data_IF_243197535873
#
_entry.id   IF_243197535873
#
_cell.length_a   1.000
_cell.length_b   1.000
_cell.length_c   1.000
_cell.angle_alpha   90.00
_cell.angle_beta   90.00
_cell.angle_gamma   90.00
#
_symmetry.space_group_name_H-M   'P 1'
#
loop_
_entity.id
_entity.type
_entity.pdbx_description
1 polymer ?
#
# COMPACT_ATOMS: atom_id res chain seq x y z
N UNK A 1 4.85 -2.50 17.16
CA UNK A 1 6.34 -2.65 17.64
C UNK A 1 7.08 -1.62 16.72
N UNK A 2 7.28 -0.38 16.61
CA UNK A 2 7.72 0.88 15.91
C UNK A 2 9.59 0.13 16.30
N UNK A 3 9.90 0.37 17.12
CA UNK A 3 11.05 0.27 17.50
C UNK A 3 12.32 -0.44 16.66
N UNK A 4 11.29 -2.11 15.67
CA UNK A 4 12.55 -3.04 15.29
C UNK A 4 12.59 -2.35 13.87
N UNK A 5 11.58 -1.51 13.20
CA UNK A 5 12.25 -1.27 11.73
C UNK A 5 13.00 -0.03 11.81
N UNK A 6 12.98 0.91 12.58
CA UNK A 6 13.86 1.95 12.43
C UNK A 6 15.35 1.69 12.34
N UNK A 7 15.70 0.39 13.47
CA UNK A 7 16.88 -0.03 13.24
C UNK A 7 17.32 -0.79 12.28
N UNK A 8 16.30 -1.52 11.90
CA UNK A 8 16.52 -2.24 10.43
C UNK A 8 16.93 -1.53 9.22
N UNK A 9 16.29 -0.36 8.85
CA UNK A 9 16.40 0.47 7.93
C UNK A 9 17.54 1.27 8.39
N UNK A 10 18.00 1.83 9.32
CA UNK A 10 19.13 2.27 9.95
C UNK A 10 20.52 1.60 9.18
N UNK A 11 20.50 0.41 9.48
CA UNK A 11 21.82 -0.65 8.96
C UNK A 11 21.59 -0.89 7.96
N UNK A 12 20.79 -0.20 6.86
CA UNK A 12 21.17 -1.17 5.40
C UNK A 12 19.85 -0.42 4.86
N UNK A 13 20.74 0.04 3.52
CA UNK A 13 19.25 0.71 2.26
C UNK A 13 19.09 -0.49 1.50
N UNK A 14 17.90 -0.18 0.81
CA UNK A 14 17.01 -0.92 0.34
C UNK A 14 16.84 -2.45 1.34
N UNK A 15 16.48 -2.34 2.42
CA UNK A 15 16.38 -3.16 3.33
C UNK A 15 15.63 -4.39 2.86
N UNK A 16 14.44 -4.50 2.52
CA UNK A 16 13.62 -5.02 1.98
C UNK A 16 13.59 -5.44 0.36
N UNK A 17 14.62 -5.70 -0.12
CA UNK A 17 15.14 -5.84 -1.70
C UNK A 17 13.98 -5.05 -2.42
N UNK A 18 13.95 -5.83 -3.88
CA UNK A 18 13.62 -5.30 -4.72
C UNK A 18 11.46 -5.10 -4.87
N UNK A 19 10.64 -4.63 -5.25
CA UNK A 19 9.36 -4.65 -5.38
C UNK A 19 9.28 -5.66 -5.67
N UNK A 20 7.62 -6.42 -5.14
CA UNK A 20 7.35 -7.36 -6.01
C UNK A 20 6.72 -7.74 -7.34
N UNK A 21 7.60 -8.73 -7.84
CA UNK A 21 7.62 -8.72 -9.63
C UNK A 21 5.90 -8.20 -9.92
N UNK A 22 4.58 -8.92 -9.42
CA UNK A 22 3.18 -8.79 -10.03
C UNK A 22 2.83 -7.66 -9.65
N UNK A 23 3.09 -6.63 -8.58
CA UNK A 23 2.65 -4.93 -8.49
C UNK A 23 3.55 -4.14 -9.44
N UNK A 24 4.62 -4.23 -9.59
CA UNK A 24 5.54 -4.50 -10.67
C UNK A 24 4.53 -4.23 -11.98
N UNK A 25 4.31 -5.63 -12.69
CA UNK A 25 3.61 -5.78 -13.63
C UNK A 25 2.29 -5.36 -14.42
N UNK A 26 1.73 -5.43 -12.66
CA UNK A 26 0.12 -4.74 -13.00
C UNK A 26 0.67 -3.31 -13.08
N UNK A 27 1.23 -2.17 -12.00
CA UNK A 27 1.45 -0.97 -12.59
C UNK A 27 2.20 -0.87 -14.47
N UNK A 28 2.60 -1.45 -14.64
CA UNK A 28 3.46 -0.89 -16.24
C UNK A 28 2.45 -1.61 -17.18
N UNK A 29 0.70 -1.59 -16.57
CA UNK A 29 -0.11 -1.78 -17.76
C UNK A 29 -1.05 -0.85 -17.49
N UNK A 30 -0.91 -0.07 -16.66
CA UNK A 30 -1.65 1.25 -16.18
C UNK A 30 -1.35 2.72 -17.16
N UNK A 31 -2.39 3.52 -17.26
CA UNK A 31 -1.95 4.83 -17.54
C UNK A 31 -1.49 5.35 -16.53
N UNK A 32 -0.34 6.26 -16.99
CA UNK A 32 0.00 7.14 -16.03
C UNK A 32 -0.58 8.28 -15.56
N UNK A 33 -0.21 8.53 -14.38
CA UNK A 33 -0.73 9.89 -13.61
C UNK A 33 -1.55 9.46 -12.51
N UNK A 34 -1.54 8.38 -12.25
CA UNK A 34 -2.55 7.51 -11.41
C UNK A 34 -2.26 7.98 -9.77
N UNK A 35 -3.14 8.56 -9.08
CA UNK A 35 -3.03 8.28 -7.30
C UNK A 35 -2.06 7.23 -6.56
N UNK A 36 -1.94 7.42 -6.31
CA UNK A 36 -1.43 5.77 -5.10
C UNK A 36 -1.16 5.91 -3.61
N UNK A 37 -2.17 5.30 -2.71
CA UNK A 37 -1.47 5.15 -1.79
C UNK A 37 -1.05 4.07 -1.36
N UNK A 38 0.68 4.12 -0.98
CA UNK A 38 1.31 3.12 0.14
C UNK A 38 1.53 2.84 0.86
N UNK A 39 0.51 1.92 1.74
CA UNK A 39 0.14 1.71 3.29
C UNK A 39 1.17 0.41 3.45
N UNK A 40 2.17 1.51 4.26
CA UNK A 40 3.54 0.66 4.74
C UNK A 40 4.34 0.99 4.09
N UNK A 41 4.85 2.07 3.27
CA UNK A 41 5.68 2.30 2.14
C UNK A 41 7.02 2.04 3.07
N UNK A 42 8.11 1.86 3.80
CA UNK A 42 8.64 1.67 4.52
C UNK A 42 9.92 2.71 3.69
N UNK A 43 11.02 2.09 3.49
CA UNK A 43 11.69 2.89 2.33
C UNK A 43 11.59 3.20 1.13
N UNK A 44 10.33 2.93 0.47
CA UNK A 44 10.38 3.38 -0.97
C UNK A 44 10.23 2.34 -2.02
N UNK A 45 10.32 0.77 -1.12
CA UNK A 45 10.58 -0.24 -2.04
C UNK A 45 9.72 -0.65 -3.17
N UNK A 46 8.39 -0.26 -3.42
CA UNK A 46 7.61 -0.11 -3.99
C UNK A 46 6.78 1.33 -5.01
N UNK A 47 7.08 2.42 -4.25
CA UNK A 47 6.69 4.04 -3.85
C UNK A 47 7.78 4.64 -4.97
N UNK A 48 9.36 3.94 -5.23
CA UNK A 48 10.24 4.32 -5.79
C UNK A 48 9.66 3.88 -7.18
N UNK A 49 9.67 2.45 -8.02
CA UNK A 49 9.48 2.68 -8.90
C UNK A 49 8.12 2.56 -9.49
N UNK A 50 7.17 2.96 -8.66
CA UNK A 50 6.22 3.52 -9.09
C UNK A 50 5.81 5.07 -9.33
N UNK A 51 6.38 5.47 -8.56
CA UNK A 51 6.52 7.18 -8.66
C UNK A 51 7.44 7.40 -10.39
N UNK A 52 8.56 6.39 -10.42
CA UNK A 52 9.26 6.45 -11.89
C UNK A 52 8.60 5.83 -12.73
N UNK A 53 7.52 5.28 -12.95
CA UNK A 53 6.23 4.98 -13.70
C UNK A 53 5.27 6.30 -14.44
N UNK A 54 5.62 7.45 -13.48
CA UNK A 54 4.73 8.54 -13.52
C UNK A 54 3.88 8.24 -12.75
N UNK A 55 3.37 7.92 -11.79
CA UNK A 55 2.47 8.10 -10.75
C UNK A 55 2.39 9.17 -9.54
N UNK A 56 1.51 9.36 -8.95
CA UNK A 56 1.77 9.97 -7.89
C UNK A 56 1.76 9.33 -6.68
N UNK A 57 2.88 9.09 -5.61
CA UNK A 57 2.44 8.71 -4.70
C UNK A 57 2.31 9.07 -3.53
N UNK A 58 1.74 8.52 -2.75
CA UNK A 58 1.52 9.11 -1.21
C UNK A 58 1.84 8.12 -0.39
N UNK A 59 2.73 7.91 0.41
CA UNK A 59 3.11 6.68 1.35
C UNK A 59 3.32 7.14 2.92
N UNK A 60 2.76 6.08 3.90
CA UNK A 60 2.89 6.14 5.36
C UNK A 60 3.43 4.79 5.90
N UNK A 61 3.79 5.28 6.93
CA UNK A 61 4.82 4.31 7.44
C UNK A 61 5.18 4.72 9.00
N UNK A 62 4.82 3.84 9.71
CA UNK A 62 5.35 4.44 11.13
C UNK A 62 6.73 4.31 11.59
N UNK A 63 8.03 4.11 10.63
CA UNK A 63 8.95 3.84 10.91
C UNK A 63 9.84 6.07 10.27
N UNK A 64 9.75 6.44 11.27
CA UNK A 64 10.51 7.83 10.95
C UNK A 64 11.71 7.65 10.07
N UNK A 65 12.71 6.43 10.18
CA UNK A 65 13.71 6.71 9.61
C UNK A 65 13.23 6.19 8.02
N UNK A 66 12.49 4.97 8.03
CA UNK A 66 12.14 4.48 6.32
C UNK A 66 11.47 6.19 5.87
N UNK A 67 10.47 6.83 6.10
CA UNK A 67 10.05 8.03 5.85
C UNK A 67 11.26 8.94 5.61
N UNK A 68 12.00 9.20 6.20
CA UNK A 68 13.21 10.17 5.70
C UNK A 68 14.30 9.85 4.96
N UNK A 69 14.43 8.65 5.08
CA UNK A 69 15.20 7.78 3.26
C UNK A 69 14.40 8.11 2.04
N UNK A 70 12.93 7.83 2.59
CA UNK A 70 12.47 7.45 0.51
C UNK A 70 12.18 8.85 0.16
N UNK A 71 11.78 10.44 1.43
CA UNK A 71 12.30 11.85 1.35
C UNK A 71 13.40 12.19 0.46
N UNK A 72 14.32 12.18 1.04
CA UNK A 72 15.62 12.11 0.45
C UNK A 72 15.68 11.28 -0.67
N UNK A 73 15.30 9.66 -0.62
CA UNK A 73 15.72 9.36 -2.36
C UNK A 73 14.23 10.00 -3.26
N UNK A 74 13.40 10.48 -3.14
CA UNK A 74 12.43 11.48 -3.58
C UNK A 74 12.79 12.66 -4.22
N UNK A 75 13.54 13.35 -2.96
CA UNK A 75 13.97 14.75 -3.63
C UNK A 75 15.18 14.83 -4.32
N UNK A 76 16.20 13.53 -4.03
CA UNK A 76 17.08 13.48 -5.17
C UNK A 76 16.92 13.07 -6.52
N UNK A 77 16.26 12.48 -7.08
CA UNK A 77 15.05 11.84 -7.91
C UNK A 77 14.30 13.06 -8.62
N UNK A 78 13.60 13.41 -8.31
CA UNK A 78 12.84 14.47 -8.72
C UNK A 78 11.58 12.99 -8.80
N UNK A 79 10.98 12.69 -7.46
CA UNK A 79 9.77 11.85 -7.66
C UNK A 79 8.86 12.21 -6.84
N UNK A 80 7.58 11.95 -8.05
CA UNK A 80 6.66 12.61 -7.36
C UNK A 80 5.93 11.67 -6.13
N UNK A 81 6.53 11.83 -4.66
CA UNK A 81 6.18 11.20 -3.81
C UNK A 81 5.94 12.25 -2.90
N UNK A 82 4.88 11.68 -1.97
CA UNK A 82 4.80 12.53 -0.85
C UNK A 82 4.34 11.18 0.53
N UNK A 83 5.61 11.72 1.36
CA UNK A 83 5.46 10.31 2.64
C UNK A 83 5.12 11.09 3.97
N UNK A 84 4.79 10.32 4.90
CA UNK A 84 4.72 11.04 6.17
C UNK A 84 4.42 9.83 7.25
N UNK A 85 4.98 10.00 8.46
CA UNK A 85 4.88 9.12 9.34
C UNK A 85 3.45 9.14 9.96
N UNK A 86 2.99 8.15 9.89
CA UNK A 86 1.17 7.44 10.40
C UNK A 86 1.05 5.58 10.26
N UNK A 87 0.41 6.22 11.49
CA UNK A 87 -0.03 4.64 11.62
C UNK A 87 -1.54 4.52 10.56
N UNK A 88 -1.09 2.79 10.19
CA UNK A 88 -1.84 2.85 9.03
C UNK A 88 -3.85 2.48 9.44
N UNK A 89 -3.96 2.02 11.25
CA UNK A 89 -4.57 2.00 11.89
C UNK A 89 -5.53 3.26 12.38
N UNK A 90 -5.11 4.42 12.08
CA UNK A 90 -5.61 5.88 12.71
C UNK A 90 -5.93 6.68 11.41
N UNK A 91 -4.61 6.39 10.30
CA UNK A 91 -4.64 7.30 9.09
C UNK A 91 -5.54 7.15 8.21
N UNK A 92 -6.07 8.60 7.76
CA UNK A 92 -7.45 8.80 6.69
C UNK A 92 -6.68 9.86 6.18
N UNK A 93 -6.90 9.55 4.84
CA UNK A 93 -6.59 9.98 3.46
C UNK A 93 -7.63 11.32 3.18
N UNK A 94 -6.90 12.50 2.93
CA UNK A 94 -7.57 13.61 2.30
C UNK A 94 -8.33 13.71 0.96
N UNK A 95 -7.95 12.63 0.29
CA UNK A 95 -8.61 12.39 -0.91
C UNK A 95 -8.73 11.59 -1.38
N UNK A 96 -9.57 11.35 -2.45
CA UNK A 96 -9.87 9.78 -2.91
C UNK A 96 -8.95 9.10 -3.63
N UNK A 97 -8.84 7.94 -3.86
CA UNK A 97 -7.37 8.03 -4.31
C UNK A 97 -7.44 6.40 -5.78
N UNK A 98 -6.74 6.64 -6.83
CA UNK A 98 -7.31 5.77 -7.63
C UNK A 98 -6.89 4.38 -7.42
N UNK A 99 -5.84 4.12 -6.56
CA UNK A 99 -4.86 3.00 -6.08
C UNK A 99 -4.36 2.77 -4.77
N UNK A 100 -5.19 1.74 -3.87
CA UNK A 100 -3.86 1.57 -2.45
C UNK A 100 -3.61 0.20 -2.71
N UNK A 101 -2.27 0.60 -2.61
CA UNK A 101 -1.45 -0.52 -2.06
C UNK A 101 -1.40 -1.16 -0.76
N UNK A 102 -1.18 -2.23 -0.73
CA UNK A 102 -0.76 -3.23 0.61
C UNK A 102 0.29 -4.09 0.30
N UNK A 103 1.41 -4.00 0.66
CA UNK A 103 2.28 -4.54 0.48
C UNK A 103 2.96 -5.47 1.51
N UNK A 104 2.94 -6.50 2.06
CA UNK A 104 2.77 -7.27 3.15
C UNK A 104 2.62 -6.57 4.57
N UNK A 105 2.08 -5.49 4.72
CA UNK A 105 1.64 -4.78 5.92
C UNK A 105 0.17 -5.13 7.03
N UNK A 106 -0.13 -5.32 6.48
CA UNK A 106 -1.57 -5.97 7.04
C UNK A 106 -1.54 -6.93 7.80
N UNK A 107 -1.04 -7.55 7.96
CA UNK A 107 -0.24 -8.89 8.25
C UNK A 107 0.44 -8.75 9.76
N UNK A 108 1.30 -7.40 10.11
CA UNK A 108 1.69 -7.12 11.15
C UNK A 108 0.85 -6.47 12.52
N UNK A 109 -0.59 -6.50 12.25
CA UNK A 109 -1.67 -6.20 12.89
C UNK A 109 -2.01 -7.78 13.15
N UNK A 110 -1.81 -8.22 14.70
CA UNK A 110 -1.65 -9.14 15.17
C UNK A 110 -3.59 -10.16 15.26
N UNK A 111 -4.34 -8.92 15.66
CA UNK A 111 -5.46 -8.99 16.08
C UNK A 111 -6.65 -9.61 14.49
N UNK A 112 -6.98 -10.17 14.08
CA UNK A 112 -7.78 -10.66 13.36
C UNK A 112 -9.08 -9.37 13.01
N UNK A 113 -9.63 -9.15 13.86
CA UNK A 113 -11.06 -8.30 13.74
C UNK A 113 -9.99 -6.67 13.59
N UNK A 114 -9.07 -6.40 14.58
CA UNK A 114 -8.61 -5.08 14.08
C UNK A 114 -8.06 -5.10 12.82
N UNK A 115 -7.09 -6.07 12.14
CA UNK A 115 -7.17 -6.29 10.92
C UNK A 115 -7.58 -5.90 9.71
N UNK A 116 -8.84 -6.84 9.72
CA UNK A 116 -9.93 -6.27 9.00
C UNK A 116 -10.85 -5.33 8.66
N UNK A 117 -10.94 -4.63 10.44
CA UNK A 117 -11.39 -2.90 10.27
C UNK A 117 -10.72 -2.56 9.67
N UNK A 118 -9.13 -2.11 9.98
CA UNK A 118 -7.97 -1.40 9.47
C UNK A 118 -8.03 -1.60 7.68
N UNK A 119 -8.18 -3.04 7.37
CA UNK A 119 -8.56 -2.67 5.80
C UNK A 119 -9.78 -2.00 5.41
N UNK A 120 -10.99 -2.45 5.94
CA UNK A 120 -12.28 -1.77 6.18
C UNK A 120 -12.22 -0.55 5.44
N UNK A 121 -11.69 0.55 6.39
CA UNK A 121 -11.68 1.36 6.50
C UNK A 121 -11.06 2.01 5.33
N UNK A 122 -10.11 1.66 4.62
CA UNK A 122 -9.23 2.19 2.95
C UNK A 122 -10.09 2.09 1.85
N UNK A 123 -11.28 1.12 2.23
CA UNK A 123 -12.45 0.75 1.11
C UNK A 123 -13.04 2.11 0.78
N UNK A 124 -13.25 2.91 1.76
CA UNK A 124 -14.07 4.11 1.61
C UNK A 124 -13.53 4.87 0.81
N UNK A 125 -11.94 5.13 0.67
CA UNK A 125 -11.21 6.03 0.27
C UNK A 125 -10.99 5.88 -1.18
N UNK A 126 -11.35 4.51 -2.23
CA UNK A 126 -10.86 4.16 -3.56
C UNK A 126 -11.99 5.10 -4.12
N UNK A 127 -11.67 5.86 -4.83
CA UNK A 127 -12.51 6.47 -6.21
C UNK A 127 -13.66 5.63 -6.99
N UNK A 128 -14.28 5.64 -7.33
CA UNK A 128 -15.52 4.73 -8.50
C UNK A 128 -14.03 4.17 -9.42
N UNK A 129 -14.25 2.94 -9.62
CA UNK A 129 -13.30 1.99 -10.93
C UNK A 129 -12.01 2.33 -10.41
N UNK A 130 -11.61 2.72 -8.81
CA UNK A 130 -10.01 2.67 -8.54
C UNK A 130 -10.15 1.33 -7.85
N UNK A 131 -8.76 0.81 -7.69
CA UNK A 131 -8.43 -0.63 -7.40
C UNK A 131 -7.60 -0.61 -6.01
N UNK A 132 -8.00 -2.02 -5.39
CA UNK A 132 -7.29 -2.37 -4.38
C UNK A 132 -6.32 -3.60 -4.55
N UNK A 133 -4.51 -3.13 -4.48
CA UNK A 133 -3.93 -4.22 -4.65
C UNK A 133 -3.36 -4.55 -3.40
N UNK A 134 -3.29 -6.08 -2.83
CA UNK A 134 -2.75 -6.42 -1.74
C UNK A 134 -2.20 -7.34 -1.70
N UNK A 135 -0.91 -7.39 -1.28
CA UNK A 135 0.14 -8.80 -0.62
C UNK A 135 -0.64 -9.28 0.73
N UNK A 136 -0.49 -10.05 1.44
CA UNK A 136 -0.68 -10.74 2.38
C UNK A 136 -0.03 -11.92 2.55
N UNK A 137 -0.59 -12.43 3.53
CA UNK A 137 -0.23 -13.84 4.09
C UNK A 137 -1.27 -14.39 3.23
N UNK A 138 -1.51 -15.91 3.06
CA UNK A 138 -2.83 -16.68 2.76
C UNK A 138 -4.00 -17.22 3.27
N UNK A 139 -3.21 -16.89 4.91
CA UNK A 139 -4.40 -17.56 5.81
C UNK A 139 -5.10 -16.20 5.88
N UNK A 140 -4.47 -15.03 5.72
CA UNK A 140 -5.73 -13.43 6.13
C UNK A 140 -6.37 -13.33 4.96
N UNK A 141 -6.15 -13.97 3.09
CA UNK A 141 -6.90 -13.27 2.29
C UNK A 141 -8.28 -13.84 2.17
N UNK A 142 -8.97 -14.63 2.94
CA UNK A 142 -10.14 -14.95 3.38
C UNK A 142 -11.35 -13.95 3.91
N UNK A 143 -10.51 -13.74 4.95
CA UNK A 143 -10.94 -11.96 5.46
C UNK A 143 -11.09 -10.62 4.57
N UNK A 144 -9.76 -10.60 4.13
CA UNK A 144 -10.30 -8.75 3.17
C UNK A 144 -11.55 -9.38 2.22
N UNK A 145 -11.69 -10.58 1.61
CA UNK A 145 -12.93 -10.73 0.70
C UNK A 145 -14.14 -10.25 1.20
N UNK A 146 -14.26 -11.18 2.64
CA UNK A 146 -15.05 -11.09 3.04
C UNK A 146 -15.62 -9.81 3.11
N UNK A 147 -14.92 -8.76 3.49
CA UNK A 147 -14.74 -6.81 4.35
C UNK A 147 -15.21 -6.84 2.76
N UNK A 148 -14.52 -6.80 1.53
CA UNK A 148 -15.03 -6.65 0.33
C UNK A 148 -16.38 -6.91 -0.07
N UNK A 149 -17.09 -8.25 0.61
CA UNK A 149 -18.32 -9.09 0.00
C UNK A 149 -19.21 -8.22 0.96
N UNK A 150 -19.19 -7.75 2.18
CA UNK A 150 -19.78 -6.92 2.65
C UNK A 150 -19.82 -5.00 2.96
N UNK A 151 -19.16 -4.79 2.00
CA UNK A 151 -19.37 -3.30 2.07
C UNK A 151 -20.26 -2.65 1.17
N UNK A 152 -20.33 -1.52 1.44
CA UNK A 152 -21.82 -1.11 0.87
C UNK A 152 -21.39 -0.59 -1.04
N UNK A 153 -19.87 -0.25 -1.20
CA UNK A 153 -19.89 -0.35 -2.76
C UNK A 153 -19.48 -1.76 -2.78
N UNK A 154 -19.79 -2.25 -4.41
CA UNK A 154 -19.59 -3.82 -4.65
C UNK A 154 -18.07 -3.69 -5.55
N UNK A 155 -17.54 -4.61 -5.04
CA UNK A 155 -16.15 -5.05 -6.01
C UNK A 155 -15.59 -6.39 -6.47
N UNK A 156 -15.42 -6.28 -7.81
CA UNK A 156 -14.86 -7.15 -8.59
C UNK A 156 -13.68 -7.42 -8.48
N UNK A 157 -13.18 -8.80 -8.39
CA UNK A 157 -11.81 -9.08 -8.03
C UNK A 157 -11.39 -9.93 -9.85
N UNK A 158 -10.22 -8.84 -9.80
CA UNK A 158 -9.55 -9.33 -11.09
C UNK A 158 -8.22 -10.12 -11.17
N UNK A 159 -7.89 -10.51 -10.30
CA UNK A 159 -6.83 -11.45 -9.85
C UNK A 159 -6.59 -11.95 -8.30
N UNK A 160 -6.70 -13.14 -8.63
CA UNK A 160 -6.34 -13.64 -7.02
C UNK A 160 -5.27 -14.51 -7.24
N UNK A 161 -4.54 -14.75 -5.87
CA UNK A 161 -3.13 -15.69 -6.22
C UNK A 161 -3.40 -15.95 -4.66
N UNK A 162 -2.98 -17.22 -4.05
CA UNK A 162 -2.91 -17.54 -2.43
C UNK A 162 -2.18 -16.58 -1.36
N UNK A 163 -1.42 -14.95 -1.91
CA UNK A 163 -0.94 -14.09 -1.28
C UNK A 163 -0.90 -12.98 -2.10
N UNK A 164 -1.92 -12.57 -3.48
CA UNK A 164 -1.94 -11.51 -4.15
C UNK A 164 -3.08 -11.39 -5.05
N UNK A 165 -3.74 -10.30 -4.60
CA UNK A 165 -4.97 -9.60 -4.73
C UNK A 165 -5.03 -8.46 -5.81
N UNK A 166 -5.96 -8.43 -6.51
CA UNK A 166 -6.59 -7.21 -6.68
C UNK A 166 -8.02 -6.90 -7.24
N UNK A 167 -8.96 -6.02 -6.43
CA UNK A 167 -10.04 -5.79 -7.01
C UNK A 167 -10.11 -4.34 -7.18
N UNK A 168 -11.49 -4.05 -8.18
CA UNK A 168 -11.82 -3.09 -8.63
C UNK A 168 -12.71 -2.63 -7.81
N UNK A 169 -13.41 -1.58 -7.69
CA UNK A 169 -14.74 -0.61 -7.13
C UNK A 169 -15.70 -0.50 -8.40
N UNK A 170 -16.46 -1.17 -8.07
CA UNK A 170 -17.66 -0.87 -9.34
C UNK A 170 -18.18 0.76 -8.93
N UNK A 171 -18.37 1.14 -10.10
CA UNK A 171 -19.15 2.77 -10.50
C UNK A 171 -20.47 2.61 -9.19
#
# INVERSE_FOLDING_TARGET
MPVKYDEYYSAQDHALGPAFKDVIAFFQNLEVGQTVLDVGVGQGRDAIPLAQMGHRVIGINLSSVGIEQLKNAATSQHLNIDAEVADLCTYSPTERLDIILFDRTLHMITDTTERENAFSRYLDFVQPHGRIVLIDERKNMAGFHACMDQHVDKWSIACVKPTFLIATKEA
#
